data_IF_593323832330
#
_entry.id   IF_593323832330
#
_cell.length_a   1.000
_cell.length_b   1.000
_cell.length_c   1.000
_cell.angle_alpha   90.00
_cell.angle_beta   90.00
_cell.angle_gamma   90.00
#
_symmetry.space_group_name_H-M   'P 1'
#
loop_
_entity.id
_entity.type
_entity.pdbx_description
1 polymer ?
#
# COMPACT_ATOMS: atom_id res chain seq x y z
N UNK A 1 2.02 10.93 25.17
CA UNK A 1 2.60 9.88 26.05
C UNK A 1 2.08 9.62 27.07
N UNK A 2 1.14 8.59 27.42
CA UNK A 2 0.64 8.24 28.72
C UNK A 2 1.17 7.42 29.69
N UNK A 3 2.39 7.80 29.25
CA UNK A 3 3.04 6.42 30.63
C UNK A 3 3.26 4.91 30.69
N UNK A 4 2.30 4.56 29.55
CA UNK A 4 2.36 3.50 29.32
C UNK A 4 3.17 2.36 28.24
N UNK A 5 3.83 1.18 29.02
CA UNK A 5 4.74 0.82 27.83
C UNK A 5 3.84 -0.01 27.02
N UNK A 6 4.33 -0.04 25.73
CA UNK A 6 3.41 -0.47 24.78
C UNK A 6 4.36 -1.55 23.93
N UNK A 7 3.42 -3.01 24.26
CA UNK A 7 4.08 -4.20 23.27
C UNK A 7 3.07 -4.09 21.92
N UNK A 8 3.41 -4.17 21.26
CA UNK A 8 2.73 -4.38 19.99
C UNK A 8 2.86 -6.38 19.08
N UNK A 9 1.72 -6.99 19.19
CA UNK A 9 1.93 -7.66 18.01
C UNK A 9 1.21 -8.00 17.05
N UNK A 10 1.51 -8.38 15.68
CA UNK A 10 1.54 -7.95 14.76
C UNK A 10 1.90 -9.48 13.90
N UNK A 11 1.63 -9.73 12.54
CA UNK A 11 2.01 -10.75 11.89
C UNK A 11 3.05 -10.63 11.76
N UNK A 12 3.78 -12.07 11.30
CA UNK A 12 5.14 -12.17 11.55
C UNK A 12 5.92 -11.27 10.52
N UNK A 13 5.16 -11.10 9.37
CA UNK A 13 6.03 -10.17 7.94
C UNK A 13 6.00 -9.13 8.64
N UNK A 14 5.52 -8.12 9.55
CA UNK A 14 5.51 -7.09 9.51
C UNK A 14 6.55 -6.64 10.89
N UNK A 15 7.19 -7.55 12.20
CA UNK A 15 7.71 -7.41 13.05
C UNK A 15 9.35 -6.24 12.52
N UNK A 16 9.92 -6.92 11.86
CA UNK A 16 10.92 -5.80 11.41
C UNK A 16 10.24 -4.53 10.77
N UNK A 17 9.44 -4.70 9.91
CA UNK A 17 9.13 -2.99 9.25
C UNK A 17 8.66 -2.04 10.79
N UNK A 18 7.89 -2.54 11.66
CA UNK A 18 7.48 -2.17 12.53
C UNK A 18 8.35 -1.47 14.16
N UNK A 19 9.72 -2.82 14.17
CA UNK A 19 10.27 -2.59 15.17
C UNK A 19 10.95 -1.04 15.79
N UNK A 20 10.94 -0.22 14.53
CA UNK A 20 11.81 0.96 14.76
C UNK A 20 10.52 2.38 15.41
N UNK A 21 9.01 1.89 15.11
CA UNK A 21 8.21 2.54 15.43
C UNK A 21 8.25 3.29 16.83
N UNK A 22 8.19 4.93 16.85
CA UNK A 22 8.07 5.73 17.83
C UNK A 22 6.67 5.36 18.75
N UNK A 23 7.07 5.21 20.22
CA UNK A 23 6.64 5.14 21.09
C UNK A 23 6.23 3.28 21.85
N UNK A 24 6.23 2.45 20.96
CA UNK A 24 6.46 0.79 20.79
C UNK A 24 7.41 0.31 21.58
N UNK A 25 7.68 -0.07 22.89
CA UNK A 25 8.83 -0.47 23.58
C UNK A 25 9.30 -1.99 22.68
N UNK A 26 7.96 -2.55 22.25
CA UNK A 26 8.60 -4.47 21.42
C UNK A 26 7.55 -4.58 20.86
N UNK A 27 8.30 -5.23 20.02
CA UNK A 27 7.27 -5.64 18.13
C UNK A 27 7.23 -7.24 18.99
N UNK A 28 6.49 -8.33 18.80
CA UNK A 28 5.86 -9.22 18.81
C UNK A 28 5.47 -10.06 17.51
N UNK A 29 5.42 -10.71 16.96
CA UNK A 29 5.04 -11.83 15.88
C UNK A 29 3.86 -12.51 16.55
N UNK A 30 3.14 -12.70 15.99
CA UNK A 30 1.70 -13.41 16.48
C UNK A 30 1.97 -14.81 16.29
N UNK A 31 1.65 -15.54 17.42
CA UNK A 31 1.66 -17.12 17.63
C UNK A 31 3.10 -16.87 18.55
N UNK A 32 4.10 -16.04 18.96
CA UNK A 32 5.43 -15.96 19.73
C UNK A 32 4.84 -15.78 21.31
N UNK A 33 5.64 -15.60 22.01
CA UNK A 33 5.27 -15.65 23.74
C UNK A 33 5.42 -14.37 23.98
N UNK A 34 4.07 -13.79 24.24
CA UNK A 34 3.88 -12.18 24.87
C UNK A 34 4.69 -12.00 26.19
N UNK A 35 5.37 -10.92 26.46
CA UNK A 35 5.55 -10.61 27.66
C UNK A 35 4.57 -10.68 28.91
N UNK A 36 4.71 -10.29 29.72
CA UNK A 36 3.54 -9.94 31.20
C UNK A 36 2.91 -8.22 30.53
N UNK A 37 1.82 -8.31 31.00
CA UNK A 37 0.78 -7.21 30.33
C UNK A 37 -0.04 -7.14 31.06
N UNK A 38 -0.50 -5.62 31.38
CA UNK A 38 -1.65 -5.58 32.38
C UNK A 38 -3.04 -4.93 31.75
N UNK A 39 -2.66 -4.40 30.02
CA UNK A 39 -4.20 -4.22 29.40
C UNK A 39 -4.01 -5.15 28.48
N UNK A 40 -4.93 -5.70 27.23
CA UNK A 40 -4.93 -5.62 26.22
C UNK A 40 -6.14 -4.85 25.42
N UNK A 41 -5.48 -4.37 24.09
CA UNK A 41 -6.45 -3.89 23.03
C UNK A 41 -6.01 -3.75 21.75
N UNK A 42 -7.36 -4.60 21.07
CA UNK A 42 -7.25 -5.20 19.41
C UNK A 42 -6.92 -3.70 18.72
N UNK A 43 -5.95 -3.27 18.13
CA UNK A 43 -5.63 -2.00 17.42
C UNK A 43 -6.66 -1.37 16.63
N UNK A 44 -8.02 -2.09 15.98
CA UNK A 44 -8.75 -1.75 15.63
C UNK A 44 -10.18 -0.71 16.72
N UNK A 45 -9.97 -1.57 17.65
CA UNK A 45 -10.37 -1.12 19.07
C UNK A 45 -10.16 0.75 19.78
N UNK A 46 -8.49 0.98 18.98
CA UNK A 46 -8.14 2.29 19.45
C UNK A 46 -8.90 3.37 18.90
N UNK A 47 -9.19 3.77 18.26
CA UNK A 47 -10.51 4.73 17.63
C UNK A 47 -11.32 5.26 18.65
N UNK A 48 -12.09 4.19 18.85
CA UNK A 48 -13.12 4.19 20.08
C UNK A 48 -12.32 4.34 20.90
N UNK A 49 -11.33 4.58 21.72
CA UNK A 49 -10.80 4.31 22.80
C UNK A 49 -10.50 6.06 22.84
N UNK A 50 -9.73 6.43 21.91
CA UNK A 50 -9.75 7.71 21.51
C UNK A 50 -10.43 8.87 21.09
N UNK A 51 -11.27 8.28 20.98
CA UNK A 51 -12.94 8.80 20.70
C UNK A 51 -12.30 9.99 19.07
N UNK A 52 -11.68 9.00 17.88
CA UNK A 52 -11.53 9.66 17.04
C UNK A 52 -12.64 9.98 16.00
N UNK A 53 -12.30 11.08 15.44
CA UNK A 53 -13.43 11.14 14.76
C UNK A 53 -12.85 11.23 12.97
N UNK A 54 -13.70 11.67 12.15
CA UNK A 54 -12.91 11.98 10.51
C UNK A 54 -11.85 13.75 10.95
N UNK A 55 -11.98 14.52 11.58
CA UNK A 55 -10.96 15.76 11.80
C UNK A 55 -10.08 14.92 12.64
N UNK A 56 -9.62 14.52 13.54
CA UNK A 56 -8.99 14.03 14.70
C UNK A 56 -8.19 12.73 13.93
N UNK A 57 -8.36 12.40 12.68
CA UNK A 57 -7.83 11.48 12.50
C UNK A 57 -6.05 11.52 12.39
N UNK A 58 -5.39 10.83 13.19
CA UNK A 58 -4.02 11.06 12.92
C UNK A 58 -3.13 11.01 11.77
N UNK A 59 -2.45 11.95 11.06
CA UNK A 59 -2.67 12.16 9.81
C UNK A 59 -0.74 12.48 9.78
N UNK A 60 -0.30 12.52 10.75
CA UNK A 60 0.86 12.81 11.08
C UNK A 60 1.83 12.00 9.94
N UNK A 61 2.30 12.34 8.93
CA UNK A 61 2.69 11.30 7.89
C UNK A 61 4.07 11.90 7.33
N UNK A 62 5.19 11.44 7.24
CA UNK A 62 5.75 9.85 7.68
C UNK A 62 5.28 9.47 8.77
N UNK A 63 4.74 8.49 9.26
CA UNK A 63 4.93 7.76 10.83
C UNK A 63 5.78 6.37 10.54
N UNK A 64 5.83 5.50 8.93
CA UNK A 64 7.11 4.56 9.19
C UNK A 64 8.11 4.72 8.36
N UNK A 65 9.44 5.05 8.71
CA UNK A 65 10.67 5.29 8.19
C UNK A 65 11.30 4.20 7.68
N UNK A 66 12.15 4.19 6.14
CA UNK A 66 12.89 3.46 5.62
C UNK A 66 14.03 3.83 6.03
N UNK A 67 15.62 3.18 6.29
CA UNK A 67 16.98 3.88 5.62
C UNK A 67 17.25 4.16 4.94
N UNK A 68 18.19 4.93 4.25
CA UNK A 68 18.46 5.51 2.65
C UNK A 68 19.09 4.43 2.24
N UNK A 69 19.83 3.70 3.19
CA UNK A 69 21.04 2.42 2.58
C UNK A 69 19.92 1.74 2.05
N UNK A 70 19.39 1.11 2.85
CA UNK A 70 17.85 0.48 2.27
C UNK A 70 16.79 0.28 0.79
N UNK A 71 16.91 2.03 0.70
CA UNK A 71 16.36 2.45 -0.75
C UNK A 71 16.85 2.18 -1.71
N UNK A 72 18.61 2.39 -1.25
CA UNK A 72 19.68 2.27 -1.99
C UNK A 72 20.08 1.05 -2.74
N UNK A 73 20.03 0.04 -2.04
CA UNK A 73 20.25 -1.40 -2.16
C UNK A 73 19.28 -1.83 -3.06
N UNK A 74 18.32 -1.54 -2.60
CA UNK A 74 17.17 -1.53 -4.12
C UNK A 74 17.08 -1.29 -4.99
N UNK A 75 17.49 -0.15 -5.23
CA UNK A 75 17.34 0.62 -6.28
C UNK A 75 19.07 0.69 -7.04
N UNK A 76 20.00 0.07 -7.18
CA UNK A 76 21.13 -0.46 -7.54
C UNK A 76 20.74 -2.13 -7.91
N UNK A 77 20.17 -3.14 -6.51
CA UNK A 77 19.43 -4.30 -7.29
C UNK A 77 18.43 -4.12 -8.36
N UNK A 78 17.78 -3.62 -8.74
CA UNK A 78 16.71 -3.17 -9.44
C UNK A 78 17.07 -2.03 -10.10
N UNK A 79 17.82 -1.57 -11.26
CA UNK A 79 18.16 -0.64 -11.50
C UNK A 79 16.33 -0.59 -12.67
N UNK A 80 16.52 0.81 -12.79
CA UNK A 80 15.26 1.05 -14.13
C UNK A 80 16.17 1.84 -14.95
N UNK A 81 14.97 2.03 -16.32
CA UNK A 81 14.94 2.63 -17.48
C UNK A 81 14.79 4.54 -16.65
N UNK A 82 15.95 5.32 -17.31
CA UNK A 82 15.77 7.03 -17.23
C UNK A 82 14.18 7.52 -17.27
N UNK A 83 13.60 7.58 -16.21
CA UNK A 83 12.30 8.25 -15.79
C UNK A 83 11.65 8.16 -14.36
N UNK A 84 10.25 8.64 -14.44
CA UNK A 84 9.73 8.65 -12.68
C UNK A 84 9.39 6.95 -12.44
N UNK A 85 9.59 6.18 -11.51
CA UNK A 85 9.31 4.84 -11.00
C UNK A 85 7.93 5.19 -10.46
N UNK A 86 6.98 4.21 -10.93
CA UNK A 86 5.98 3.52 -10.51
C UNK A 86 5.59 2.22 -10.15
N UNK A 87 4.95 2.07 -8.59
CA UNK A 87 4.57 0.95 -8.40
C UNK A 87 3.79 0.50 -8.56
N UNK A 88 3.46 -0.98 -9.28
CA UNK A 88 1.46 -1.71 -9.17
C UNK A 88 1.25 -2.48 -8.45
N UNK A 89 0.84 -2.63 -7.77
CA UNK A 89 -0.43 -3.86 -7.39
C UNK A 89 -1.76 -3.64 -7.79
N UNK A 90 -2.48 -5.25 -8.34
CA UNK A 90 -3.54 -5.51 -8.96
C UNK A 90 -4.44 -6.11 -8.26
N UNK A 91 -3.44 -6.84 -7.47
CA UNK A 91 -4.81 -8.14 -6.69
C UNK A 91 -4.24 -8.00 -5.36
N UNK A 92 -5.39 -8.48 -4.61
CA UNK A 92 -5.01 -8.51 -2.60
C UNK A 92 -4.55 -10.00 -2.86
N UNK A 93 -4.07 -10.57 -1.73
CA UNK A 93 -3.62 -11.84 -0.95
C UNK A 93 -4.89 -12.85 -1.68
N UNK A 94 -4.46 -13.90 -1.88
CA UNK A 94 -5.82 -15.16 -1.89
C UNK A 94 -5.64 -15.73 -0.80
N UNK A 95 -6.88 -15.74 0.10
CA UNK A 95 -7.52 -16.30 1.06
C UNK A 95 -8.86 -17.60 0.98
N UNK A 96 -8.14 -18.87 0.36
CA UNK A 96 -8.91 -19.59 0.25
C UNK A 96 -9.73 -20.35 0.94
N UNK A 97 -9.22 -20.46 2.23
CA UNK A 97 -10.07 -20.84 3.79
C UNK A 97 -10.89 -19.93 4.21
N UNK A 98 -11.41 -18.71 3.76
CA UNK A 98 -11.85 -17.48 4.15
C UNK A 98 -12.67 -17.05 3.20
N UNK A 99 -14.13 -17.91 2.92
CA UNK A 99 -14.91 -17.56 1.65
C UNK A 99 -15.09 -16.07 1.56
N UNK A 100 -15.30 -15.22 2.78
CA UNK A 100 -15.43 -13.58 2.86
C UNK A 100 -14.58 -12.78 2.37
N UNK A 101 -13.36 -13.35 3.13
CA UNK A 101 -11.98 -13.07 2.08
C UNK A 101 -12.07 -12.89 1.04
N UNK A 102 -12.28 -14.20 0.22
CA UNK A 102 -12.19 -14.21 -0.68
C UNK A 102 -13.21 -13.77 -2.05
N UNK A 103 -14.02 -13.44 -1.64
CA UNK A 103 -15.33 -12.69 -2.28
C UNK A 103 -14.73 -11.37 -2.38
N UNK A 104 -14.52 -10.65 -1.13
CA UNK A 104 -13.53 -9.26 -1.01
C UNK A 104 -12.34 -9.29 -2.04
N UNK A 105 -11.63 -10.19 -2.33
CA UNK A 105 -10.32 -10.29 -2.57
C UNK A 105 -10.89 -10.10 -4.50
N UNK A 106 -11.07 -11.33 -5.02
CA UNK A 106 -11.94 -11.20 -6.02
C UNK A 106 -12.94 -9.79 -6.76
N UNK A 107 -13.46 -9.12 -5.86
CA UNK A 107 -14.08 -7.73 -6.20
C UNK A 107 -12.72 -6.44 -5.94
N UNK A 108 -11.93 -6.26 -5.23
CA UNK A 108 -10.91 -5.56 -5.66
C UNK A 108 -10.17 -5.77 -6.51
N UNK A 109 -10.07 -7.04 -6.74
CA UNK A 109 -8.39 -6.99 -7.40
C UNK A 109 -8.82 -6.83 -9.19
N UNK A 110 -8.27 -6.63 -10.10
CA UNK A 110 -8.17 -6.22 -11.15
C UNK A 110 -7.76 -7.12 -12.12
N UNK A 111 -8.17 -7.63 -13.50
CA UNK A 111 -7.64 -8.47 -14.29
C UNK A 111 -6.29 -7.82 -14.76
N UNK A 112 -4.83 -8.55 -14.86
CA UNK A 112 -4.01 -8.12 -15.37
C UNK A 112 -3.93 -7.29 -16.91
N UNK A 113 -4.95 -7.81 -17.93
CA UNK A 113 -5.08 -7.45 -18.71
C UNK A 113 -5.29 -6.02 -18.45
N UNK A 114 -5.94 -5.42 -17.75
CA UNK A 114 -6.63 -4.08 -17.31
C UNK A 114 -5.74 -3.39 -17.34
N UNK A 115 -4.80 -3.76 -16.91
CA UNK A 115 -2.94 -2.71 -16.94
C UNK A 115 -2.55 -1.87 -17.91
N UNK A 116 -3.47 -2.49 -19.51
CA UNK A 116 -2.71 -2.72 -20.49
C UNK A 116 -2.09 -0.46 -20.59
N UNK A 117 -3.28 -0.15 -21.04
CA UNK A 117 -3.31 1.44 -21.45
C UNK A 117 -2.32 2.30 -20.72
N UNK A 118 -1.36 1.20 -19.65
CA UNK A 118 -0.71 2.34 -18.75
C UNK A 118 1.13 1.72 -19.44
N UNK A 119 0.22 1.09 -20.17
CA UNK A 119 1.89 0.64 -20.99
C UNK A 119 2.52 1.70 -22.09
N UNK A 120 1.20 2.46 -22.30
CA UNK A 120 1.55 3.37 -23.38
C UNK A 120 2.16 4.93 -23.07
N UNK A 121 2.59 4.83 -21.79
CA UNK A 121 2.62 6.38 -21.23
C UNK A 121 4.26 6.15 -21.12
N UNK A 122 4.91 7.33 -21.84
CA UNK A 122 6.43 7.29 -21.69
C UNK A 122 6.68 7.83 -20.79
N UNK A 123 7.76 7.93 -20.20
CA UNK A 123 8.70 8.28 -19.19
C UNK A 123 8.28 7.90 -17.89
N UNK A 124 7.79 6.60 -17.81
CA UNK A 124 7.80 6.05 -16.86
C UNK A 124 7.85 4.40 -16.67
N UNK A 125 9.21 4.06 -15.70
CA UNK A 125 9.48 2.69 -15.05
C UNK A 125 8.52 1.92 -14.17
N UNK A 126 7.37 1.36 -14.66
CA UNK A 126 6.66 0.36 -13.76
C UNK A 126 7.67 -0.90 -12.87
N UNK A 127 7.78 -0.93 -11.62
CA UNK A 127 7.52 -1.44 -10.50
C UNK A 127 6.76 -2.45 -10.11
N UNK A 128 6.57 -3.82 -10.46
CA UNK A 128 6.12 -4.61 -9.26
C UNK A 128 6.09 -4.78 -8.26
N UNK A 129 4.79 -4.28 -7.43
CA UNK A 129 5.03 -4.83 -5.71
C UNK A 129 3.93 -6.21 -5.87
N UNK A 130 3.19 -6.60 -6.58
CA UNK A 130 2.55 -7.56 -6.61
C UNK A 130 3.36 -8.99 -6.20
N UNK A 131 2.68 -9.41 -4.84
CA UNK A 131 3.52 -10.52 -4.08
C UNK A 131 2.94 -11.62 -4.70
N UNK A 132 2.48 -13.46 -5.24
CA UNK A 132 2.14 -14.53 -5.25
C UNK A 132 1.04 -14.35 -6.21
N UNK A 133 1.28 -13.31 -7.49
CA UNK A 133 0.23 -13.28 -8.24
C UNK A 133 0.28 -14.37 -9.10
N UNK A 134 -1.13 -15.13 -9.31
CA UNK A 134 -1.18 -15.93 -10.20
C UNK A 134 -0.79 -15.61 -11.29
N UNK A 135 -1.06 -14.69 -11.94
CA UNK A 135 -1.35 -13.71 -13.17
C UNK A 135 -0.56 -12.62 -13.82
N UNK A 136 0.33 -12.26 -14.60
CA UNK A 136 0.89 -10.46 -14.51
C UNK A 136 0.61 -10.53 -15.92
N UNK A 137 0.71 -9.07 -16.10
CA UNK A 137 -0.12 -8.18 -17.25
C UNK A 137 1.03 -8.47 -18.46
N UNK A 138 0.73 -8.95 -19.35
CA UNK A 138 1.95 -8.45 -20.32
C UNK A 138 1.85 -7.29 -20.66
N UNK A 139 1.52 -5.98 -20.45
CA UNK A 139 1.85 -4.60 -20.50
C UNK A 139 1.34 -3.86 -19.31
N UNK A 140 1.37 -2.97 -18.41
CA UNK A 140 3.03 -2.34 -19.19
C UNK A 140 4.07 -3.58 -18.95
N UNK A 141 5.59 -2.89 -19.14
CA UNK A 141 6.11 -4.09 -19.00
C UNK A 141 7.06 -3.80 -17.65
N UNK A 142 7.37 -4.57 -17.08
CA UNK A 142 7.53 -4.69 -15.21
C UNK A 142 8.38 -5.13 -14.92
N UNK A 143 9.54 -4.18 -14.15
CA UNK A 143 10.57 -4.66 -13.16
C UNK A 143 9.66 -5.40 -11.82
N UNK A 144 10.50 -6.68 -11.63
CA UNK A 144 9.95 -7.00 -10.88
C UNK A 144 10.89 -7.36 -9.31
N UNK A 145 10.71 -7.03 -8.28
CA UNK A 145 12.07 -7.48 -7.32
C UNK A 145 11.31 -8.07 -6.03
N UNK A 146 10.44 -8.51 -6.66
CA UNK A 146 9.13 -9.09 -5.81
C UNK A 146 9.50 -10.75 -5.01
N UNK A 147 10.21 -11.68 -5.90
CA UNK A 147 10.81 -12.77 -5.48
C UNK A 147 11.83 -12.43 -4.91
N UNK A 148 12.41 -11.60 -4.08
CA UNK A 148 13.48 -11.45 -3.64
C UNK A 148 13.28 -10.40 -2.31
N UNK A 149 12.01 -9.96 -2.26
CA UNK A 149 11.21 -9.34 -1.01
C UNK A 149 11.35 -10.58 0.05
N UNK A 150 11.30 -10.42 1.09
CA UNK A 150 11.17 -11.45 2.64
C UNK A 150 10.24 -11.60 3.20
N UNK A 151 10.29 -9.64 3.31
CA UNK A 151 8.82 -9.13 4.56
C UNK A 151 8.64 -7.60 4.11
N UNK A 152 7.61 -6.95 4.87
CA UNK A 152 7.52 -5.69 4.65
C UNK A 152 8.12 -4.47 5.00
N UNK A 153 9.28 -4.96 5.61
CA UNK A 153 10.88 -4.10 6.00
C UNK A 153 10.78 -4.13 3.95
N UNK A 154 11.75 -5.21 3.62
CA UNK A 154 12.31 -4.86 1.98
C UNK A 154 11.30 -4.17 0.87
N UNK A 155 9.89 -4.76 1.56
CA UNK A 155 8.51 -3.63 0.56
C UNK A 155 9.04 -2.07 0.77
N UNK A 156 8.90 -1.91 1.94
CA UNK A 156 8.76 -0.51 2.22
C UNK A 156 10.18 0.20 2.18
N UNK A 157 11.34 -0.51 1.73
CA UNK A 157 12.49 -0.09 1.04
C UNK A 157 12.66 0.20 -0.58
N UNK A 158 11.80 -1.23 -0.79
CA UNK A 158 11.63 -0.93 -2.49
C UNK A 158 10.40 0.60 -3.04
N UNK A 159 9.08 0.47 -1.94
CA UNK A 159 8.29 1.77 -2.48
C UNK A 159 8.99 2.98 -1.96
N UNK A 160 10.25 3.18 -0.88
CA UNK A 160 10.63 4.10 -0.26
C UNK A 160 11.49 4.43 -1.62
N UNK A 161 11.95 4.05 -2.72
CA UNK A 161 12.80 4.02 -3.95
C UNK A 161 11.93 4.64 -5.15
N UNK A 162 10.35 4.33 -5.09
CA UNK A 162 9.37 4.92 -5.87
C UNK A 162 8.78 6.62 -6.06
N UNK A 163 8.08 7.12 -7.57
CA UNK A 163 7.71 8.38 -7.39
C UNK A 163 6.07 8.35 -7.22
N UNK A 164 5.87 6.96 -7.75
CA UNK A 164 4.17 6.71 -7.21
C UNK A 164 3.66 5.42 -6.87
N UNK A 165 3.15 5.23 -6.08
CA UNK A 165 2.16 3.72 -6.00
C UNK A 165 1.01 3.51 -6.94
N UNK A 166 0.39 2.92 -7.96
CA UNK A 166 -0.49 2.46 -7.72
C UNK A 166 -1.22 1.15 -7.77
N UNK A 167 -2.06 1.09 -6.43
CA UNK A 167 -2.41 0.03 -6.17
C UNK A 167 -3.94 -0.13 -5.48
N UNK A 168 -4.57 -1.51 -5.96
CA UNK A 168 -5.76 -1.65 -4.88
C UNK A 168 -5.61 -1.63 -3.67
N UNK A 169 -6.63 -1.78 -3.13
CA UNK A 169 -6.95 -1.76 -1.73
C UNK A 169 -6.35 -2.70 -0.59
N UNK A 170 -5.20 -2.66 -0.52
CA UNK A 170 -3.98 -3.85 0.02
C UNK A 170 -3.24 -2.98 1.00
N UNK A 171 -2.60 -3.95 1.94
CA UNK A 171 -1.45 -3.53 2.56
C UNK A 171 -0.31 -2.84 2.42
N UNK A 172 0.05 -2.60 0.56
CA UNK A 172 1.15 -2.13 0.03
C UNK A 172 0.88 -0.55 -0.56
N UNK A 173 -0.61 -0.18 -0.37
CA UNK A 173 -1.03 1.09 -0.79
C UNK A 173 -1.40 1.93 0.92
N UNK A 174 -1.54 0.69 1.73
CA UNK A 174 -1.02 1.71 3.31
C UNK A 174 -0.10 1.48 3.59
N UNK A 175 1.04 0.68 3.09
CA UNK A 175 2.78 0.95 3.65
C UNK A 175 3.06 1.82 2.96
N UNK A 176 2.60 2.44 1.60
CA UNK A 176 2.83 3.34 1.12
C UNK A 176 2.80 4.83 1.46
N UNK A 177 1.42 5.12 1.70
CA UNK A 177 0.80 6.34 2.81
C UNK A 177 1.31 6.45 3.87
N UNK A 178 1.76 5.38 4.76
CA UNK A 178 2.31 5.42 5.88
C UNK A 178 3.65 5.58 5.37
N UNK A 179 4.45 5.54 4.65
CA UNK A 179 6.10 6.18 4.35
C UNK A 179 5.82 7.26 3.65
N UNK A 180 4.62 8.06 3.67
CA UNK A 180 4.60 9.59 2.91
C UNK A 180 4.39 9.74 1.36
N UNK A 181 4.46 8.30 0.53
CA UNK A 181 4.66 8.22 -0.90
C UNK A 181 3.40 8.68 -1.63
N UNK A 182 3.30 9.65 -2.85
CA UNK A 182 2.26 9.65 -3.32
C UNK A 182 1.64 8.10 -3.97
N UNK A 183 0.59 8.18 -3.81
CA UNK A 183 -0.18 6.72 -3.71
C UNK A 183 -2.14 6.98 -4.69
N UNK A 184 -2.19 6.70 -5.86
CA UNK A 184 -3.26 6.55 -6.13
C UNK A 184 -4.02 4.70 -6.12
N UNK A 185 -4.79 5.09 -4.96
CA UNK A 185 -5.78 3.60 -4.58
C UNK A 185 -7.35 3.73 -5.72
N UNK A 186 -6.97 2.13 -6.09
CA UNK A 186 -7.96 1.60 -6.76
C UNK A 186 -8.55 0.98 -6.06
N UNK A 187 -10.23 1.57 -6.34
CA UNK A 187 -10.98 1.11 -5.28
C UNK A 187 -12.46 1.02 -6.00
N UNK A 188 -12.23 -0.78 -5.04
CA UNK A 188 -14.15 -1.62 -5.86
C UNK A 188 -15.44 -0.41 -5.64
N UNK A 189 -16.61 -0.74 -6.53
CA UNK A 189 -17.56 -0.07 -6.33
C UNK A 189 -18.71 0.02 -4.61
N UNK A 190 -18.09 -0.91 -3.76
CA UNK A 190 -19.00 -1.34 -2.65
C UNK A 190 -17.15 -0.89 -1.43
N UNK A 191 -16.34 -0.14 -1.79
CA UNK A 191 -15.30 0.13 -1.48
C UNK A 191 -15.36 -0.60 0.28
N UNK A 192 -13.90 -0.06 1.08
CA UNK A 192 -13.37 -0.38 2.47
C UNK A 192 -14.20 1.11 3.10
N UNK A 193 -14.90 1.09 4.06
CA UNK A 193 -14.98 2.05 4.93
C UNK A 193 -14.03 3.10 5.37
N UNK A 194 -12.66 2.49 5.02
CA UNK A 194 -11.74 3.72 5.54
C UNK A 194 -11.72 4.79 4.29
N UNK A 195 -11.70 4.58 3.12
CA UNK A 195 -11.76 5.35 2.20
C UNK A 195 -13.20 6.38 2.45
N UNK A 196 -14.22 5.95 2.79
CA UNK A 196 -15.41 6.91 2.53
C UNK A 196 -15.98 7.15 0.83
N UNK A 197 -17.83 7.11 1.33
CA UNK A 197 -18.12 7.20 0.29
C UNK A 197 -17.94 8.62 -0.46
N UNK A 198 -17.97 8.61 -1.97
CA UNK A 198 -17.79 10.43 -2.43
C UNK A 198 -16.81 11.31 -2.29
N UNK A 199 -15.54 10.49 -1.95
CA UNK A 199 -14.57 11.34 -1.61
C UNK A 199 -13.42 10.81 -2.56
N UNK A 200 -12.44 11.81 -3.19
CA UNK A 200 -11.47 11.82 -3.77
C UNK A 200 -9.40 11.69 -3.35
N UNK A 201 -9.77 12.18 -2.01
CA UNK A 201 -8.93 12.23 -1.27
C UNK A 201 -9.29 11.11 0.29
N UNK A 202 -8.32 10.57 0.89
CA UNK A 202 -8.62 10.46 2.67
C UNK A 202 -7.86 11.55 3.33
N UNK A 203 -8.45 10.91 4.77
CA UNK A 203 -8.27 11.62 5.78
C UNK A 203 -7.23 10.75 6.26
N UNK A 204 -6.99 9.33 6.41
CA UNK A 204 -5.79 8.57 6.24
C UNK A 204 -4.61 8.86 6.45
N UNK A 205 -4.01 9.43 4.81
CA UNK A 205 -3.23 9.32 3.99
C UNK A 205 -3.38 10.49 3.00
N UNK A 206 -2.24 12.33 3.34
CA UNK A 206 -2.96 13.49 2.72
C UNK A 206 -2.29 13.29 1.27
N UNK A 207 -1.48 12.08 1.15
CA UNK A 207 -1.03 12.14 -0.77
C UNK A 207 -1.79 11.43 -1.01
N UNK A 208 -2.13 10.61 -0.61
CA UNK A 208 -3.42 9.33 -1.32
C UNK A 208 -4.37 9.75 -2.46
N UNK A 209 -4.27 9.45 -3.09
CA UNK A 209 -6.11 9.70 -4.08
C UNK A 209 -6.59 8.64 -4.54
N UNK A 210 -8.05 8.61 -4.45
CA UNK A 210 -8.82 8.13 -4.78
C UNK A 210 -9.71 7.17 -6.27
N UNK A 211 -9.40 6.46 -6.39
CA UNK A 211 -10.16 6.14 -7.87
C UNK A 211 -11.01 5.06 -7.94
N UNK A 212 -12.24 5.63 -7.13
CA UNK A 212 -13.42 4.61 -7.14
C UNK A 212 -14.14 4.17 -8.64
N UNK A 213 -14.39 2.75 -8.85
CA UNK A 213 -15.59 2.07 -9.67
C UNK A 213 -16.53 3.22 -9.70
N UNK A 214 -17.37 3.60 -10.74
CA UNK A 214 -18.95 3.74 -10.73
C UNK A 214 -19.27 2.73 -10.76
N UNK A 215 -19.37 2.02 -11.32
CA UNK A 215 -20.23 0.92 -11.39
C UNK A 215 -19.21 -0.65 -11.15
N UNK A 216 -20.17 -1.35 -10.50
CA UNK A 216 -19.32 -2.83 -10.18
C UNK A 216 -18.67 -3.64 -11.16
N UNK A 217 -17.45 -4.01 -10.84
CA UNK A 217 -16.58 -4.95 -11.79
C UNK A 217 -16.03 -3.78 -12.95
N UNK A 218 -16.22 -2.49 -13.26
CA UNK A 218 -15.98 -1.62 -14.32
C UNK A 218 -14.51 -1.16 -13.68
N UNK A 219 -13.29 -2.00 -14.18
CA UNK A 219 -12.23 -1.82 -14.03
C UNK A 219 -11.50 -0.60 -14.96
N UNK A 220 -11.75 -0.81 -16.59
CA UNK A 220 -11.57 -0.19 -17.78
C UNK A 220 -11.93 1.16 -17.76
N UNK A 221 -12.89 1.31 -16.89
CA UNK A 221 -13.20 3.22 -16.83
C UNK A 221 -12.40 3.37 -15.64
N UNK A 222 -12.29 3.08 -14.76
CA UNK A 222 -10.87 3.40 -13.47
C UNK A 222 -9.17 3.74 -14.63
N UNK A 223 -9.28 2.63 -14.73
CA UNK A 223 -7.81 2.64 -15.47
C UNK A 223 -7.77 3.55 -16.55
N UNK A 224 -8.96 3.93 -17.43
CA UNK A 224 -9.28 5.14 -18.63
C UNK A 224 -8.68 6.76 -17.47
N UNK A 225 -9.33 6.24 -16.15
CA UNK A 225 -9.11 7.56 -15.68
C UNK A 225 -7.31 7.62 -15.24
N UNK A 226 -7.32 6.98 -14.66
CA UNK A 226 -5.85 6.92 -14.15
C UNK A 226 -4.93 6.78 -15.25
N UNK A 227 -4.78 5.85 -16.42
CA UNK A 227 -3.73 6.35 -17.27
C UNK A 227 -4.15 7.75 -17.97
N UNK A 228 -4.97 8.72 -18.19
CA UNK A 228 -5.65 10.03 -18.23
C UNK A 228 -4.71 11.14 -17.14
N UNK A 229 -4.43 10.87 -16.33
CA UNK A 229 -3.58 11.54 -14.84
C UNK A 229 -2.19 10.81 -15.02
N UNK A 230 -2.05 9.72 -15.18
CA UNK A 230 -0.86 9.13 -15.19
C UNK A 230 0.08 10.23 -16.34
N UNK A 231 -0.52 10.25 -17.61
CA UNK A 231 0.57 10.77 -18.56
C UNK A 231 0.20 12.30 -18.24
N UNK A 232 -0.38 13.01 -17.95
CA UNK A 232 -0.17 14.56 -16.94
C UNK A 232 0.53 14.52 -16.03
N UNK A 233 0.47 13.41 -14.58
CA UNK A 233 1.70 13.55 -14.24
C UNK A 233 3.04 13.33 -14.47
N UNK A 234 3.39 12.19 -15.18
CA UNK A 234 4.65 11.55 -16.24
C UNK A 234 5.26 12.97 -16.61
N UNK A 235 4.15 13.92 -17.45
CA UNK A 235 4.74 15.16 -17.99
C UNK A 235 5.59 16.34 -17.25
N UNK A 236 4.84 16.29 -16.10
CA UNK A 236 5.66 16.86 -15.12
C UNK A 236 7.04 17.23 -14.63
N UNK A 237 8.00 18.01 -14.45
CA UNK A 237 9.57 18.20 -13.84
C UNK A 237 9.46 17.41 -12.60
N UNK A 238 10.23 16.85 -12.22
CA UNK A 238 10.69 16.07 -10.88
C UNK A 238 10.33 17.27 -10.20
N UNK A 239 10.07 17.43 -9.10
CA UNK A 239 9.81 17.71 -7.94
C UNK A 239 11.24 18.11 -6.79
#
# INVERSE_FOLDING_TARGET
ARGGRVVLEVQPPLVNLLAGVEGVAEVVGQGAALPAYDLQLPLLSLPRVFHTTIETVPAAIPYLLVAPAAVAHWRERFPTPPGRRVGLVWAGGSHPEDIGAHLIDRRRSLPPAALAPLGAIGGVAFVSLQKDAAERPAAPALLDPMGQVRDFADTAAVVGGLDLVIAVDTAVAHLAGALGREVWLLSRYDGCWRWLAGRTDTPWYPAMRLYHQRRPGDWAEVIGRVAADLAAWAARPPA
#
